data_IF_976515093260
#
_entry.id   IF_976515093260
#
_cell.length_a   1.000
_cell.length_b   1.000
_cell.length_c   1.000
_cell.angle_alpha   90.00
_cell.angle_beta   90.00
_cell.angle_gamma   90.00
#
_symmetry.space_group_name_H-M   'P 1'
#
loop_
_entity.id
_entity.type
_entity.pdbx_description
1 polymer ?
#
# COMPACT_ATOMS: atom_id res chain seq x y z
N UNK A 1 2.09 -10.52 9.75
CA UNK A 1 2.88 -9.52 9.40
C UNK A 1 3.97 -9.78 8.29
N UNK A 2 4.01 -9.16 7.27
CA UNK A 2 4.71 -9.39 6.20
C UNK A 2 5.64 -8.15 6.15
N UNK A 3 6.89 -7.83 5.32
CA UNK A 3 8.01 -6.87 5.19
C UNK A 3 6.93 -6.35 3.48
N UNK A 4 7.23 -5.27 3.01
CA UNK A 4 7.03 -4.95 1.81
C UNK A 4 7.63 -5.96 0.37
N UNK A 5 9.10 -5.97 1.01
CA UNK A 5 9.73 -6.23 -0.19
C UNK A 5 9.38 -7.74 -0.17
N UNK A 6 8.76 -8.63 0.82
CA UNK A 6 8.72 -10.07 0.79
C UNK A 6 7.20 -10.12 0.10
N UNK A 7 6.51 -9.18 -0.56
CA UNK A 7 5.04 -9.10 -0.93
C UNK A 7 5.35 -9.47 -2.46
N UNK A 8 4.16 -10.59 -3.21
CA UNK A 8 4.18 -10.64 -4.48
C UNK A 8 4.11 -9.61 -5.06
N UNK A 9 4.80 -9.94 -6.11
CA UNK A 9 4.08 -8.44 -7.65
C UNK A 9 2.63 -7.89 -7.45
N UNK A 10 1.71 -8.76 -7.46
CA UNK A 10 0.39 -8.76 -7.69
C UNK A 10 -0.41 -7.86 -6.25
N UNK A 11 0.20 -8.31 -5.15
CA UNK A 11 -0.41 -7.20 -3.91
C UNK A 11 0.44 -6.30 -3.30
N UNK A 12 1.63 -6.30 -4.52
CA UNK A 12 2.14 -4.21 -4.60
C UNK A 12 1.28 -3.75 -5.36
N UNK A 13 0.90 -4.10 -6.41
CA UNK A 13 0.06 -3.80 -7.53
C UNK A 13 -1.35 -3.02 -6.28
N UNK A 14 -1.78 -4.26 -5.68
CA UNK A 14 -2.99 -4.01 -5.16
C UNK A 14 -3.08 -3.08 -4.42
N UNK A 15 -1.96 -2.97 -3.41
CA UNK A 15 -1.66 -1.78 -2.31
C UNK A 15 -1.12 -0.46 -3.07
N UNK A 16 -0.88 -0.69 -4.44
CA UNK A 16 -0.54 0.99 -5.35
C UNK A 16 -1.88 1.52 -5.43
N UNK A 17 -2.60 0.54 -6.29
CA UNK A 17 -4.37 1.06 -6.27
C UNK A 17 -4.89 1.32 -5.17
N UNK A 18 -5.15 1.10 -3.32
CA UNK A 18 -5.36 1.54 -2.20
C UNK A 18 -4.64 2.55 -1.77
N UNK A 19 -3.35 3.10 -2.03
CA UNK A 19 -2.35 3.92 -1.47
C UNK A 19 -2.38 4.77 -3.07
N UNK A 20 -2.84 5.31 -3.97
CA UNK A 20 -2.23 5.87 -5.00
C UNK A 20 -1.40 7.12 -4.81
N UNK A 21 -1.90 8.10 -3.99
CA UNK A 21 -1.14 8.96 -2.82
C UNK A 21 0.04 8.89 -2.15
N UNK A 22 0.72 7.42 -2.07
CA UNK A 22 1.71 7.48 -1.50
C UNK A 22 1.36 6.50 -0.04
N UNK A 23 2.55 5.85 0.40
CA UNK A 23 1.71 5.07 1.81
C UNK A 23 2.44 5.24 3.41
N UNK A 24 3.17 6.99 3.25
CA UNK A 24 3.56 7.23 4.42
C UNK A 24 2.63 8.07 5.36
N UNK A 25 1.74 8.58 4.59
CA UNK A 25 0.23 8.94 5.52
C UNK A 25 -0.64 8.16 6.04
N UNK A 26 -0.62 6.57 5.60
CA UNK A 26 -1.74 5.72 5.81
C UNK A 26 -1.04 4.49 7.05
N UNK A 27 0.02 4.68 7.58
CA UNK A 27 1.13 3.91 8.22
C UNK A 27 0.65 4.46 9.65
N UNK A 28 0.00 3.26 10.04
CA UNK A 28 -0.58 3.21 11.71
C UNK A 28 0.51 2.41 12.62
N UNK A 29 1.13 3.27 14.12
CA UNK A 29 1.89 2.52 14.79
C UNK A 29 1.35 1.67 15.87
N UNK A 30 1.94 0.72 15.72
CA UNK A 30 1.39 -0.76 17.10
C UNK A 30 2.79 -0.63 18.16
N UNK A 31 2.68 -1.28 18.97
CA UNK A 31 3.54 -2.00 19.87
C UNK A 31 3.58 -3.35 19.37
N UNK A 32 4.60 -4.21 19.40
CA UNK A 32 5.22 -5.45 19.44
C UNK A 32 4.98 -5.89 21.00
N UNK A 33 4.70 -7.20 20.89
CA UNK A 33 5.19 -8.37 21.97
C UNK A 33 6.35 -7.89 23.18
N UNK A 34 7.16 -7.76 22.33
CA UNK A 34 8.58 -7.20 22.89
C UNK A 34 8.63 -5.51 23.16
N UNK A 35 7.70 -4.92 23.11
CA UNK A 35 7.62 -3.57 23.55
C UNK A 35 8.27 -2.13 23.01
N UNK A 36 8.42 -2.94 21.93
CA UNK A 36 9.04 -1.67 20.46
C UNK A 36 8.19 -1.32 19.77
N UNK A 37 7.80 0.22 19.86
CA UNK A 37 7.10 0.31 18.61
C UNK A 37 7.47 0.54 17.62
N UNK A 38 6.49 -0.39 16.51
CA UNK A 38 6.68 -0.13 14.95
C UNK A 38 5.69 0.26 14.51
N UNK A 39 5.55 0.59 12.85
CA UNK A 39 4.56 1.03 11.98
C UNK A 39 4.51 0.06 10.92
N UNK A 40 3.24 -0.09 10.23
CA UNK A 40 2.72 -0.79 9.39
C UNK A 40 1.70 -0.46 8.44
N UNK A 41 1.93 -0.23 7.05
CA UNK A 41 0.51 0.08 6.49
C UNK A 41 -0.53 -1.56 6.40
N UNK A 42 -1.93 -0.65 7.11
CA UNK A 42 -2.97 -1.84 6.68
C UNK A 42 -3.47 -2.05 5.71
N UNK A 43 -3.45 -3.77 4.99
CA UNK A 43 -4.26 -4.08 4.06
C UNK A 43 -4.88 -5.60 4.27
N UNK A 44 -6.09 -5.36 3.54
CA UNK A 44 -6.66 -6.90 3.98
C UNK A 44 -7.27 -7.18 2.65
N UNK A 45 -7.19 -8.97 2.63
CA UNK A 45 -7.78 -9.59 1.70
C UNK A 45 -8.36 -10.69 1.73
N UNK A 46 -9.49 -11.02 1.37
CA UNK A 46 -10.60 -12.46 1.69
C UNK A 46 -9.90 -13.14 2.56
N UNK A 47 -9.17 -13.46 2.63
CA UNK A 47 -8.56 -14.89 3.37
C UNK A 47 -7.69 -13.88 4.41
N UNK A 48 -6.82 -12.93 4.50
CA UNK A 48 -5.74 -12.58 5.51
C UNK A 48 -5.57 -10.89 5.40
N UNK A 49 -5.65 -10.42 7.01
CA UNK A 49 -5.38 -8.97 7.06
C UNK A 49 -3.69 -8.64 7.24
N UNK A 50 -3.26 -8.40 6.31
CA UNK A 50 -1.99 -7.37 6.15
C UNK A 50 -1.88 -6.18 7.01
N UNK A 51 -0.63 -6.52 8.00
CA UNK A 51 0.07 -5.52 7.94
C UNK A 51 1.21 -5.35 7.60
N UNK A 52 1.47 -4.45 6.32
CA UNK A 52 3.36 -4.10 6.00
C UNK A 52 3.50 -3.46 6.85
N UNK A 53 5.02 -4.66 6.95
CA UNK A 53 5.71 -3.70 8.03
C UNK A 53 6.37 -2.43 7.10
N UNK A 54 6.65 -1.49 7.77
CA UNK A 54 7.69 -0.21 7.13
C UNK A 54 7.64 0.77 7.88
N UNK A 55 8.78 1.69 8.13
CA UNK A 55 8.72 3.00 8.43
C UNK A 55 8.86 4.15 7.42
N UNK A 56 8.68 5.58 7.83
CA UNK A 56 7.80 6.32 7.19
C UNK A 56 8.93 7.02 6.34
N UNK A 57 10.36 6.50 6.50
CA UNK A 57 11.32 7.02 5.47
C UNK A 57 11.33 5.96 4.49
N UNK A 58 11.35 4.76 4.72
CA UNK A 58 11.10 3.53 3.76
C UNK A 58 9.55 3.82 2.86
N UNK A 59 8.40 4.40 3.40
CA UNK A 59 7.00 4.29 2.67
C UNK A 59 7.47 5.33 1.50
N UNK A 60 7.98 6.42 1.96
CA UNK A 60 8.86 7.73 0.59
C UNK A 60 9.72 6.92 0.00
N UNK A 61 10.49 6.34 0.35
CA UNK A 61 11.77 6.01 -0.58
C UNK A 61 11.04 5.01 -1.94
N UNK A 62 10.26 4.24 -0.82
CA UNK A 62 9.44 3.14 -2.23
C UNK A 62 8.83 3.62 -3.23
N UNK A 63 8.06 4.78 -2.76
CA UNK A 63 7.28 5.63 -3.61
C UNK A 63 8.02 6.47 -4.62
N UNK A 64 8.71 6.90 -4.18
CA UNK A 64 10.08 7.70 -4.73
C UNK A 64 10.57 7.34 -5.91
N UNK A 65 11.14 5.73 -5.67
CA UNK A 65 12.15 4.79 -6.57
C UNK A 65 11.54 4.24 -7.41
N UNK A 66 9.87 3.94 -7.39
CA UNK A 66 9.32 3.20 -8.08
C UNK A 66 8.31 4.12 -9.09
N UNK A 67 9.08 3.30 -10.82
CA UNK A 67 8.36 4.43 -11.89
C UNK A 67 7.14 4.52 -12.30
N UNK A 68 6.12 3.64 -11.22
CA UNK A 68 4.77 3.43 -11.03
C UNK A 68 3.99 4.64 -10.99
N UNK A 69 4.93 5.59 -9.72
CA UNK A 69 4.44 7.26 -9.44
C UNK A 69 4.74 8.12 -10.15
N UNK A 70 4.56 9.30 -9.93
CA UNK A 70 5.13 10.76 -10.95
C UNK A 70 6.09 11.40 -9.64
N UNK A 71 6.40 12.27 -10.31
CA UNK A 71 7.54 13.24 -9.69
C UNK A 71 6.71 13.99 -8.42
N UNK A 72 5.45 13.69 -7.83
CA UNK A 72 4.71 14.30 -6.65
C UNK A 72 4.73 12.83 -5.73
N UNK A 73 4.76 11.81 -5.96
CA UNK A 73 4.56 10.74 -5.50
C UNK A 73 3.01 10.29 -5.74
N UNK A 74 2.44 9.95 -7.08
CA UNK A 74 0.96 9.94 -7.35
C UNK A 74 1.01 8.54 -8.29
N UNK A 75 0.31 7.64 -8.22
CA UNK A 75 0.26 6.81 -9.09
C UNK A 75 -0.22 7.06 -10.13
N UNK A 76 0.39 6.83 -11.23
CA UNK A 76 0.07 7.44 -12.55
C UNK A 76 -0.63 7.20 -12.74
N UNK A 77 -1.28 7.66 -13.50
CA UNK A 77 -3.37 7.54 -14.67
C UNK A 77 -3.23 6.04 -15.11
N UNK A 78 -2.24 5.57 -16.02
CA UNK A 78 -1.65 4.47 -17.05
C UNK A 78 -1.50 3.78 -16.03
N UNK A 79 -0.62 4.08 -15.25
CA UNK A 79 -0.71 2.38 -14.59
C UNK A 79 -1.59 1.72 -13.20
N UNK A 80 -2.18 3.18 -12.95
CA UNK A 80 -3.74 2.92 -12.20
C UNK A 80 -4.50 2.23 -13.41
N UNK A 81 -4.73 2.31 -14.19
CA UNK A 81 -5.78 1.86 -15.31
C UNK A 81 -5.33 0.52 -15.77
N UNK A 82 -3.96 0.08 -15.97
CA UNK A 82 -3.49 -1.42 -15.92
C UNK A 82 -4.06 -2.16 -15.11
N UNK A 83 -3.56 -1.41 -13.68
CA UNK A 83 -3.70 -2.13 -12.69
C UNK A 83 -4.87 -2.66 -12.37
N UNK A 84 -5.96 -1.75 -12.33
CA UNK A 84 -7.32 -1.82 -12.08
C UNK A 84 -8.13 -2.59 -13.14
N UNK A 85 -7.44 -2.80 -14.31
CA UNK A 85 -7.96 -3.98 -15.32
C UNK A 85 -7.54 -5.06 -14.99
N UNK A 86 -6.31 -5.11 -14.91
CA UNK A 86 -5.67 -6.52 -13.65
C UNK A 86 -5.89 -7.36 -12.79
N UNK A 87 -6.54 -6.42 -12.19
CA UNK A 87 -7.26 -6.39 -10.96
C UNK A 87 -8.51 -6.45 -10.65
N UNK A 88 -9.72 -6.52 -11.55
CA UNK A 88 -10.86 -6.20 -12.43
C UNK A 88 -11.60 -7.27 -10.83
N UNK A 89 -11.39 -8.26 -11.20
CA UNK A 89 -11.71 -9.32 -10.31
C UNK A 89 -11.42 -9.45 -8.82
N UNK A 90 -11.13 -8.39 -8.16
CA UNK A 90 -10.68 -8.46 -6.69
C UNK A 90 -11.33 -7.55 -6.01
N UNK A 91 -12.39 -8.20 -5.11
CA UNK A 91 -13.83 -7.68 -4.56
C UNK A 91 -13.25 -7.21 -3.43
N UNK A 92 -11.96 -7.28 -3.30
CA UNK A 92 -11.94 -7.11 -1.53
C UNK A 92 -11.20 -5.65 -1.80
N UNK A 93 -10.63 -4.96 -3.29
CA UNK A 93 -9.72 -3.55 -3.09
C UNK A 93 -10.96 -2.71 -2.79
N UNK A 94 -11.98 -2.75 -3.16
CA UNK A 94 -13.21 -1.36 -2.77
C UNK A 94 -13.80 -1.55 -1.28
N UNK A 95 -13.52 -2.48 -0.21
CA UNK A 95 -13.37 -2.74 1.12
C UNK A 95 -11.99 -2.06 1.73
N UNK A 96 -10.72 -2.00 0.64
CA UNK A 96 -9.68 -1.14 1.44
C UNK A 96 -9.47 0.31 1.04
N UNK A 97 -10.52 0.59 0.40
CA UNK A 97 -10.56 2.24 -0.55
C UNK A 97 -10.19 3.11 0.84
N UNK A 98 -9.58 3.88 1.23
CA UNK A 98 -9.56 4.35 2.33
C UNK A 98 -9.97 5.74 1.41
N UNK A 99 -11.18 6.48 2.37
CA UNK A 99 -11.54 7.81 1.97
C UNK A 99 -11.12 9.27 2.13
N UNK A 100 -9.68 8.93 2.54
CA UNK A 100 -8.49 9.90 3.02
C UNK A 100 -7.85 9.91 1.48
N UNK A 101 -8.15 9.32 0.26
CA UNK A 101 -7.46 9.34 -1.13
C UNK A 101 -8.53 10.72 -1.74
N UNK A 102 -9.21 11.29 -1.04
CA UNK A 102 -10.37 12.04 -2.19
C UNK A 102 -10.00 13.37 -1.69
N UNK A 103 -8.88 13.97 -0.84
CA UNK A 103 -8.88 15.26 -0.64
C UNK A 103 -7.59 15.93 -1.06
#
# INVERSE_FOLDING_TARGET
>A
MKDYDQLSESVKEQIKLVYPRGFAHHLISFNTKDGDEKMGLPFETDDVYYLVRMNRVKAISIVEDDDDFDEDGILRDDVREEYEDKHEDVDYLEDNANDDNDF
#
